data_IF_397891840436
#
_entry.id   IF_397891840436
#
_cell.length_a   1.000
_cell.length_b   1.000
_cell.length_c   1.000
_cell.angle_alpha   90.00
_cell.angle_beta   90.00
_cell.angle_gamma   90.00
#
_symmetry.space_group_name_H-M   'P 1'
#
loop_
_entity.id
_entity.type
_entity.pdbx_description
1 polymer ?
#
# COMPACT_ATOMS: atom_id res chain seq x y z
N UNK A 1 -0.71 -8.03 16.34
CA UNK A 1 -0.82 -9.30 16.17
C UNK A 1 -1.02 -9.56 14.72
N UNK A 2 -2.71 -8.81 14.33
CA UNK A 2 -3.12 -9.21 13.43
C UNK A 2 -2.40 -9.14 11.70
N UNK A 3 -1.09 -8.29 11.72
CA UNK A 3 -0.38 -8.14 10.59
C UNK A 3 0.52 -9.24 10.42
N UNK A 4 1.05 -9.31 11.44
CA UNK A 4 2.14 -10.41 11.56
C UNK A 4 2.71 -11.49 10.26
N UNK A 5 1.51 -12.40 10.30
CA UNK A 5 0.98 -13.34 9.22
C UNK A 5 1.39 -12.97 7.72
N UNK A 6 0.92 -11.92 7.41
CA UNK A 6 0.85 -11.09 6.68
C UNK A 6 2.69 -10.72 5.98
N UNK A 7 3.36 -9.91 7.37
CA UNK A 7 4.70 -9.87 6.80
C UNK A 7 5.68 -10.81 6.84
N UNK A 8 5.16 -12.50 7.50
CA UNK A 8 5.79 -13.52 7.35
C UNK A 8 5.94 -14.22 6.19
N UNK A 9 4.96 -13.33 5.21
CA UNK A 9 4.46 -14.28 3.79
C UNK A 9 4.58 -13.32 2.68
N UNK A 10 4.41 -11.93 2.94
CA UNK A 10 4.62 -11.02 1.91
C UNK A 10 6.18 -10.85 0.64
N UNK A 11 6.09 -10.40 0.00
CA UNK A 11 7.68 -10.22 -1.01
C UNK A 11 7.38 -8.52 -0.17
N UNK A 12 8.99 -7.90 -0.27
CA UNK A 12 9.13 -6.68 -0.03
C UNK A 12 9.94 -6.30 -1.18
N UNK A 13 9.51 -5.66 -1.75
CA UNK A 13 9.86 -4.72 -2.84
C UNK A 13 10.55 -3.23 -2.68
N UNK A 14 12.03 -2.95 -2.91
CA UNK A 14 12.21 -1.47 -3.04
C UNK A 14 12.14 -0.43 -4.01
N UNK A 15 11.16 -0.14 -4.02
CA UNK A 15 10.62 0.90 -5.02
C UNK A 15 11.70 1.95 -5.44
N UNK A 16 11.93 2.90 -4.37
CA UNK A 16 13.10 3.69 -4.50
C UNK A 16 14.26 3.36 -3.38
N UNK A 17 15.15 3.76 -3.23
CA UNK A 17 16.49 3.78 -2.15
C UNK A 17 17.32 4.72 -2.68
N UNK A 18 17.45 5.81 -1.77
CA UNK A 18 18.05 7.17 -1.70
C UNK A 18 18.59 7.88 -0.41
N UNK A 19 19.74 8.35 -0.41
CA UNK A 19 19.73 9.27 0.56
C UNK A 19 18.71 10.26 1.32
N UNK A 20 17.65 10.65 0.66
CA UNK A 20 16.52 11.57 1.24
C UNK A 20 15.51 10.68 1.69
N UNK A 21 15.17 9.48 0.72
CA UNK A 21 13.94 8.31 1.06
C UNK A 21 14.26 7.22 0.65
N UNK A 22 13.55 6.39 1.47
CA UNK A 22 13.38 4.89 1.22
C UNK A 22 11.76 3.86 0.79
N UNK A 23 11.55 3.80 -0.33
CA UNK A 23 10.49 3.39 -0.17
C UNK A 23 10.30 1.96 -0.35
N UNK A 24 9.13 1.04 0.23
CA UNK A 24 9.05 0.00 0.14
C UNK A 24 7.85 -0.71 -0.02
N UNK A 25 7.39 -1.31 -1.18
CA UNK A 25 6.32 -2.20 -1.30
C UNK A 25 6.12 -3.68 -1.08
N UNK A 26 5.23 -3.89 0.37
CA UNK A 26 5.05 -5.20 0.79
C UNK A 26 3.87 -5.97 -0.23
N UNK A 27 3.63 -6.95 -0.41
CA UNK A 27 2.59 -7.62 -1.07
C UNK A 27 2.71 -8.61 -0.87
N UNK A 28 1.49 -9.68 -0.60
CA UNK A 28 0.90 -10.77 -0.98
C UNK A 28 1.41 -11.23 -1.97
N UNK A 29 1.31 -12.21 -2.62
CA UNK A 29 1.43 -13.02 -3.64
C UNK A 29 -0.11 -12.57 -4.93
N UNK A 30 -0.67 -13.12 -4.30
CA UNK A 30 -2.01 -12.49 -5.33
C UNK A 30 -2.11 -10.69 -4.76
N UNK A 31 -1.55 -10.12 -4.59
CA UNK A 31 -1.74 -8.79 -3.97
C UNK A 31 -2.93 -8.37 -3.22
N UNK A 32 -3.23 -9.33 -2.43
CA UNK A 32 -4.75 -9.18 -1.64
C UNK A 32 -4.55 -7.55 -1.20
N UNK A 33 -3.69 -7.73 -0.36
CA UNK A 33 -2.47 -6.64 0.33
C UNK A 33 -1.75 -6.12 0.05
N UNK A 34 -1.53 -4.62 -0.35
CA UNK A 34 -0.41 -4.27 -0.22
C UNK A 34 0.03 -2.90 0.45
N UNK A 35 1.22 -2.80 1.01
CA UNK A 35 1.48 -1.65 1.99
C UNK A 35 2.38 -0.99 1.53
N UNK A 36 2.45 -0.05 1.06
CA UNK A 36 3.54 1.14 0.92
C UNK A 36 3.71 1.81 2.18
N UNK A 37 5.29 1.78 2.49
CA UNK A 37 6.26 2.49 3.20
C UNK A 37 6.75 3.09 3.21
N UNK A 38 7.34 4.48 3.26
CA UNK A 38 8.04 5.54 3.06
C UNK A 38 9.19 5.75 4.52
N UNK A 39 10.48 6.02 3.99
CA UNK A 39 10.93 6.53 5.34
C UNK A 39 11.70 7.78 4.78
N UNK A 40 11.55 8.99 5.41
CA UNK A 40 12.32 10.09 5.02
C UNK A 40 13.81 10.09 5.68
N UNK A 41 14.72 10.37 5.28
CA UNK A 41 16.02 10.55 5.90
C UNK A 41 16.12 12.15 6.34
N UNK A 42 16.48 12.52 5.05
CA UNK A 42 17.34 14.25 5.08
C UNK A 42 16.69 15.02 4.34
N UNK A 43 15.07 14.72 3.93
CA UNK A 43 14.50 15.58 3.38
C UNK A 43 13.54 16.29 4.18
N UNK A 44 12.84 17.44 3.29
CA UNK A 44 12.12 18.69 4.17
C UNK A 44 10.38 18.40 3.10
N UNK A 45 10.21 17.53 2.54
CA UNK A 45 9.30 17.45 1.60
C UNK A 45 8.03 17.07 2.25
N UNK A 46 7.13 17.69 2.31
CA UNK A 46 5.85 17.90 2.89
C UNK A 46 5.11 16.49 2.34
N UNK A 47 4.95 16.11 0.98
CA UNK A 47 4.63 14.89 0.59
C UNK A 47 4.93 14.79 -1.08
N UNK A 48 4.98 13.47 -1.53
CA UNK A 48 5.28 12.76 -2.15
C UNK A 48 4.74 11.58 -3.20
N UNK A 49 4.69 11.59 -4.27
CA UNK A 49 3.59 10.59 -5.14
C UNK A 49 5.00 9.67 -5.46
N UNK A 50 4.04 8.07 -4.86
CA UNK A 50 4.48 7.43 -4.97
C UNK A 50 3.93 5.89 -6.11
N UNK A 51 4.26 5.47 -7.15
CA UNK A 51 4.27 4.38 -8.12
C UNK A 51 4.32 3.27 -7.53
N UNK A 52 3.31 2.80 -7.07
CA UNK A 52 3.65 1.21 -6.52
C UNK A 52 3.48 0.19 -7.86
N UNK A 53 3.97 -0.69 -7.95
CA UNK A 53 3.86 -1.92 -8.97
C UNK A 53 2.80 -2.62 -8.91
N UNK A 54 1.93 -3.03 -9.87
CA UNK A 54 0.75 -3.29 -9.30
C UNK A 54 0.63 -3.85 -10.52
N UNK A 55 -0.50 -5.54 -10.32
CA UNK A 55 -0.85 -6.25 -12.11
C UNK A 55 -1.74 -5.55 -12.11
N UNK A 56 -1.89 -5.65 -13.72
CA UNK A 56 -3.04 -5.07 -14.74
C UNK A 56 -4.37 -5.83 -14.23
N UNK A 57 -5.07 -4.70 -14.47
CA UNK A 57 -6.53 -5.23 -14.27
C UNK A 57 -7.15 -5.95 -13.20
N UNK A 58 -6.57 -5.52 -11.93
CA UNK A 58 -6.81 -5.02 -10.62
C UNK A 58 -7.72 -4.05 -10.00
N UNK A 59 -8.36 -4.04 -9.21
CA UNK A 59 -9.08 -2.94 -8.51
C UNK A 59 -8.74 -2.97 -6.77
N UNK A 60 -8.05 -1.76 -6.33
CA UNK A 60 -7.88 -1.80 -4.95
C UNK A 60 -8.90 -0.80 -4.27
N UNK A 61 -9.16 -0.55 -2.70
CA UNK A 61 -9.89 0.07 -1.71
C UNK A 61 -8.29 0.74 -1.40
N UNK A 62 -8.61 2.14 -1.42
CA UNK A 62 -7.62 3.32 -0.50
C UNK A 62 -8.42 3.90 -0.13
N UNK A 63 -8.72 4.68 1.05
CA UNK A 63 -9.23 5.67 1.20
C UNK A 63 -10.59 5.69 1.63
N UNK A 64 -11.35 4.47 1.08
CA UNK A 64 -12.13 3.87 0.72
C UNK A 64 -13.15 4.29 0.05
N UNK A 65 -12.43 4.82 -1.19
CA UNK A 65 -12.39 4.65 -2.78
C UNK A 65 -11.55 3.34 -3.60
N UNK A 66 -12.26 3.50 -4.73
CA UNK A 66 -12.36 2.33 -5.49
C UNK A 66 -10.86 2.80 -6.38
N UNK A 67 -9.85 2.24 -6.73
CA UNK A 67 -8.94 2.26 -8.00
C UNK A 67 -8.48 1.52 -8.74
N UNK A 68 -8.69 1.51 -9.80
CA UNK A 68 -8.41 0.48 -10.80
C UNK A 68 -6.58 0.71 -11.05
N UNK A 69 -5.96 -0.63 -10.69
CA UNK A 69 -4.38 -0.86 -10.95
C UNK A 69 -3.89 -0.09 -11.92
N UNK A 70 -4.44 0.64 -13.19
CA UNK A 70 -4.11 1.44 -13.95
C UNK A 70 -4.06 2.67 -13.75
N UNK A 71 -5.15 3.20 -12.98
CA UNK A 71 -4.91 5.08 -12.47
C UNK A 71 -3.91 4.92 -11.30
N UNK A 72 -3.97 4.21 -10.39
CA UNK A 72 -2.71 4.30 -9.24
C UNK A 72 -1.17 4.13 -10.00
N UNK A 73 -1.25 3.17 -11.09
CA UNK A 73 0.20 2.93 -11.77
C UNK A 73 0.93 4.43 -12.32
N UNK A 74 -0.14 4.71 -13.12
CA UNK A 74 -0.48 5.83 -13.93
C UNK A 74 -0.15 7.69 -12.93
N UNK A 75 -1.21 7.88 -11.78
CA UNK A 75 -1.29 8.94 -11.19
C UNK A 75 -0.30 9.12 -9.86
N UNK A 76 0.10 7.52 -10.00
CA UNK A 76 0.70 7.42 -8.21
C UNK A 76 -0.55 7.53 -7.62
N UNK A 77 0.17 7.97 -5.82
CA UNK A 77 -0.17 7.68 -5.23
C UNK A 77 0.31 8.95 -4.28
N UNK A 78 -0.58 9.99 -3.52
CA UNK A 78 0.40 10.63 -2.95
C UNK A 78 0.31 10.78 -1.50
N UNK A 79 1.72 10.73 -0.83
CA UNK A 79 1.99 10.48 1.11
C UNK A 79 2.23 11.05 1.17
N UNK A 80 1.23 11.78 2.42
CA UNK A 80 1.94 13.04 3.01
C UNK A 80 2.89 12.49 4.25
N UNK A 81 3.69 13.24 4.68
CA UNK A 81 4.48 13.01 5.99
C UNK A 81 3.53 13.03 6.76
N UNK A 82 3.94 12.36 8.51
CA UNK A 82 3.42 13.05 9.45
C UNK A 82 3.98 14.20 10.39
N UNK A 83 4.13 15.05 10.81
CA UNK A 83 5.02 16.04 11.46
C UNK A 83 5.55 15.25 12.73
N UNK A 84 5.46 14.23 13.54
CA UNK A 84 6.35 13.26 14.63
C UNK A 84 7.20 12.41 14.15
N UNK A 85 6.78 12.04 13.11
CA UNK A 85 7.81 10.93 12.30
C UNK A 85 7.21 10.87 10.75
N UNK A 86 8.71 11.20 10.21
CA UNK A 86 8.65 11.27 8.68
C UNK A 86 8.51 9.87 8.10
N UNK A 87 7.63 9.07 7.99
CA UNK A 87 7.31 7.85 7.22
C UNK A 87 5.60 8.45 7.45
N UNK A 88 5.37 7.65 6.47
CA UNK A 88 3.92 6.95 5.75
C UNK A 88 3.88 5.91 5.86
N UNK A 89 2.39 4.95 5.85
CA UNK A 89 2.40 4.09 5.40
C UNK A 89 0.89 4.11 4.41
N UNK A 90 0.35 3.45 3.27
CA UNK A 90 -0.66 3.37 3.34
C UNK A 90 -1.35 1.88 2.69
N UNK A 91 -1.87 1.41 2.91
CA UNK A 91 -2.45 0.49 2.65
C UNK A 91 -3.54 0.39 1.53
N UNK A 92 -3.70 -0.67 0.64
CA UNK A 92 -4.05 -0.98 -0.65
C UNK A 92 -4.74 -2.84 -0.11
N UNK A 93 -6.12 -2.62 -0.48
CA UNK A 93 -6.74 -3.72 -0.48
C UNK A 93 -7.67 -4.11 -1.64
N UNK A 94 -7.23 -4.96 -2.07
CA UNK A 94 -7.89 -5.73 -3.58
C UNK A 94 -9.48 -5.80 -2.92
N UNK A 95 -10.43 -5.23 -3.91
CA UNK A 95 -11.83 -4.89 -4.09
C UNK A 95 -12.70 -6.23 -3.75
N UNK A 96 -11.88 -7.65 -4.66
CA UNK A 96 -12.42 -8.52 -4.74
C UNK A 96 -12.44 -9.55 -3.25
N UNK A 97 -10.95 -9.44 -2.70
CA UNK A 97 -11.09 -10.18 -1.81
C UNK A 97 -11.50 -10.01 -0.23
N UNK A 98 -11.84 -7.95 -0.42
CA UNK A 98 -12.69 -7.48 0.41
C UNK A 98 -14.24 -7.84 0.70
N UNK A 99 -14.39 -7.98 -0.42
CA UNK A 99 -16.34 -8.11 -0.85
C UNK A 99 -16.40 -9.93 -0.30
N UNK A 100 -15.46 -10.73 -0.51
CA UNK A 100 -15.50 -11.69 -0.12
C UNK A 100 -15.83 -11.99 1.34
N UNK A 101 -14.73 -11.04 2.15
CA UNK A 101 -14.33 -11.36 3.96
C UNK A 101 -15.58 -10.74 4.07
N UNK A 102 -16.51 -9.60 3.57
CA UNK A 102 -17.46 -8.87 4.06
C UNK A 102 -18.71 -10.07 3.73
N UNK A 103 -18.86 -11.20 3.27
CA UNK A 103 -20.02 -11.75 2.67
C UNK A 103 -19.77 -12.38 3.75
N UNK A 104 -18.71 -13.57 3.55
CA UNK A 104 -18.32 -14.16 4.83
C UNK A 104 -18.38 -13.73 6.79
N UNK A 105 -17.59 -12.05 6.38
CA UNK A 105 -18.13 -11.58 7.93
C UNK A 105 -20.00 -11.74 8.51
N UNK A 106 -20.55 -11.71 7.37
CA UNK A 106 -22.21 -11.76 7.72
C UNK A 106 -22.84 -13.29 8.22
N UNK A 107 -21.88 -14.31 8.04
CA UNK A 107 -22.41 -15.80 8.16
C UNK A 107 -21.85 -16.33 9.36
N UNK A 108 -20.90 -15.87 10.10
CA UNK A 108 -19.69 -15.93 11.14
C UNK A 108 -20.26 -14.97 12.49
N UNK A 109 -21.02 -15.38 13.24
CA UNK A 109 -21.44 -14.65 14.46
C UNK A 109 -20.23 -14.25 15.52
#
# INVERSE_FOLDING_TARGET
KKMRAFYENCICLPLIRSENFTILQYSDDEEKTIILQLFEEKSFQQELIVFPKLKKGKQYILNNEVYTSQQLTENGIKLTFSESVRSCTVILKDTYSEAIRARIAKYIP
#
